data_IF_025686397415
#
_entry.id   IF_025686397415
#
_cell.length_a   1.000
_cell.length_b   1.000
_cell.length_c   1.000
_cell.angle_alpha   90.00
_cell.angle_beta   90.00
_cell.angle_gamma   90.00
#
_symmetry.space_group_name_H-M   'P 1'
#
loop_
_entity.id
_entity.type
_entity.pdbx_description
1 polymer ?
#
# COMPACT_ATOMS: atom_id res chain seq x y z
N UNK A 1 -4.53 -12.16 -10.47
CA UNK A 1 -4.05 -12.36 -9.03
C UNK A 1 -2.97 -12.87 -9.10
N UNK A 2 -1.76 -12.60 -8.52
CA UNK A 2 -0.94 -13.75 -8.24
C UNK A 2 -0.91 -14.30 -7.57
N UNK A 3 -1.91 -13.97 -6.29
CA UNK A 3 -2.08 -15.37 -4.99
C UNK A 3 -2.96 -16.59 -6.05
N UNK A 4 -3.34 -16.15 -7.30
CA UNK A 4 -4.16 -17.28 -7.62
C UNK A 4 -3.31 -18.60 -8.37
N UNK A 5 -2.08 -17.87 -8.95
CA UNK A 5 -1.10 -18.97 -9.64
C UNK A 5 -0.10 -19.68 -8.11
N UNK A 6 0.63 -18.66 -7.23
CA UNK A 6 1.35 -18.85 -6.31
C UNK A 6 0.83 -18.05 -5.19
N UNK A 7 1.09 -18.88 -3.92
CA UNK A 7 0.65 -18.03 -2.62
C UNK A 7 1.21 -16.67 -2.38
N UNK A 8 0.82 -16.18 -2.94
CA UNK A 8 1.51 -14.36 -2.57
C UNK A 8 0.82 -13.33 -1.72
N UNK A 9 2.04 -13.15 -0.59
CA UNK A 9 0.98 -11.56 0.16
C UNK A 9 0.96 -10.71 0.00
N UNK A 10 -0.07 -9.83 0.07
CA UNK A 10 -0.48 -8.62 -0.04
C UNK A 10 0.63 -7.99 1.02
N UNK A 11 1.43 -7.48 0.90
CA UNK A 11 2.18 -6.05 1.82
C UNK A 11 2.02 -4.89 1.90
N UNK A 12 0.85 -4.09 0.63
CA UNK A 12 0.90 -3.36 0.77
C UNK A 12 -0.28 -2.71 -0.47
N UNK A 13 -0.60 -1.33 -0.52
CA UNK A 13 -1.97 -0.74 -1.61
C UNK A 13 -1.46 0.33 -2.12
N UNK A 14 -1.50 0.24 -3.21
CA UNK A 14 -1.09 2.04 -4.03
C UNK A 14 -2.45 2.15 -4.27
N UNK A 15 -3.22 3.08 -3.71
CA UNK A 15 -4.50 3.77 -4.13
C UNK A 15 -4.13 4.99 -5.46
N UNK A 16 -5.50 5.32 -6.18
CA UNK A 16 -5.14 6.39 -7.25
C UNK A 16 -6.54 7.08 -7.03
N UNK A 17 -6.39 8.74 -6.49
CA UNK A 17 -6.83 9.61 -5.92
C UNK A 17 -7.12 10.73 -6.98
N UNK A 18 -6.96 10.35 -8.30
CA UNK A 18 -6.75 11.27 -9.20
C UNK A 18 -7.80 12.25 -8.86
N UNK A 19 -8.96 11.87 -9.23
CA UNK A 19 -10.37 12.45 -8.94
C UNK A 19 -11.04 13.17 -7.96
N UNK A 20 -9.78 12.89 -6.12
CA UNK A 20 -10.39 13.06 -5.75
C UNK A 20 -9.41 14.69 -5.38
N UNK A 21 -9.95 15.76 -4.31
CA UNK A 21 -8.93 16.56 -3.95
C UNK A 21 -7.74 15.84 -2.91
N UNK A 22 -6.82 16.97 -2.13
CA UNK A 22 -5.88 16.61 -1.55
C UNK A 22 -6.70 16.17 -0.14
N UNK A 23 -7.34 16.95 0.27
CA UNK A 23 -8.31 16.33 1.99
C UNK A 23 -8.59 15.72 1.50
N UNK A 24 -9.58 15.06 0.61
CA UNK A 24 -10.60 13.54 0.06
C UNK A 24 -9.26 12.67 -0.24
N UNK A 25 -8.28 13.03 -0.53
CA UNK A 25 -7.66 11.91 -1.20
C UNK A 25 -6.55 10.88 0.75
N UNK A 26 -5.84 12.24 1.50
CA UNK A 26 -5.60 11.81 2.66
C UNK A 26 -6.94 11.21 3.72
N UNK A 27 -8.22 11.36 3.64
CA UNK A 27 -9.08 10.92 4.46
C UNK A 27 -9.16 9.21 3.64
N UNK A 28 -9.10 9.46 2.58
CA UNK A 28 -10.06 8.23 2.11
C UNK A 28 -9.14 6.97 2.52
N UNK A 29 -7.06 8.07 2.05
CA UNK A 29 -5.92 6.88 2.72
C UNK A 29 -5.97 6.34 4.07
N UNK A 30 -6.50 7.31 4.62
CA UNK A 30 -6.67 6.67 6.59
C UNK A 30 -7.62 5.53 6.22
N UNK A 31 -8.80 5.83 5.66
CA UNK A 31 -9.85 4.73 5.77
C UNK A 31 -9.57 3.63 5.19
N UNK A 32 -9.28 3.67 4.19
CA UNK A 32 -8.80 2.74 3.45
C UNK A 32 -7.60 1.75 3.88
N UNK A 33 -6.79 2.32 4.49
CA UNK A 33 -5.50 2.00 5.85
C UNK A 33 -6.08 1.17 6.91
N UNK A 34 -6.97 2.01 7.56
CA UNK A 34 -7.89 0.72 8.57
C UNK A 34 -8.41 -0.30 8.44
N UNK A 35 -9.27 0.16 7.14
CA UNK A 35 -9.77 -1.09 6.47
C UNK A 35 -9.17 -2.43 6.38
N UNK A 36 -8.06 -2.08 5.78
CA UNK A 36 -7.07 -3.26 5.06
C UNK A 36 -5.84 -3.45 6.53
N UNK A 37 -6.02 -2.65 7.70
CA UNK A 37 -4.81 -2.82 8.42
C UNK A 37 -3.33 -3.71 7.79
N UNK A 38 -2.97 -2.47 5.90
CA UNK A 38 -1.98 -2.49 5.44
C UNK A 38 -1.90 -1.31 5.26
N UNK A 39 -0.32 -1.08 5.00
CA UNK A 39 0.38 0.40 4.38
C UNK A 39 -0.65 0.61 3.02
N UNK A 40 -0.55 1.93 3.05
CA UNK A 40 -2.11 2.88 1.94
C UNK A 40 -1.18 3.82 1.80
N UNK A 41 -1.08 3.98 0.00
CA UNK A 41 0.39 5.05 -0.64
C UNK A 41 -0.52 5.45 -1.80
N UNK A 42 -0.75 6.79 -1.77
CA UNK A 42 -1.07 7.43 -3.25
C UNK A 42 0.25 7.67 -3.43
N UNK A 43 0.89 7.04 -4.52
CA UNK A 43 1.90 6.91 -5.14
C UNK A 43 2.65 8.20 -6.10
N UNK A 44 1.39 9.17 -6.47
CA UNK A 44 1.46 10.27 -7.63
C UNK A 44 1.72 11.64 -5.70
N UNK A 45 0.80 11.53 -5.08
CA UNK A 45 0.35 12.28 -3.97
C UNK A 45 1.87 12.14 -2.68
N UNK A 46 1.94 11.42 -2.32
CA UNK A 46 2.85 11.07 -1.12
C UNK A 46 4.21 10.13 -1.57
N UNK A 47 4.47 10.25 -2.84
CA UNK A 47 5.47 9.36 -3.12
C UNK A 47 5.46 7.67 -3.12
N UNK A 48 6.50 6.97 -2.57
CA UNK A 48 6.61 5.53 -2.69
C UNK A 48 7.19 4.89 -1.29
N UNK A 49 7.98 5.56 -0.28
CA UNK A 49 8.05 4.93 0.42
C UNK A 49 7.84 4.20 1.28
N UNK A 50 6.56 4.01 1.54
CA UNK A 50 5.44 3.30 2.49
C UNK A 50 5.47 1.75 1.85
N UNK A 51 5.36 2.03 0.21
CA UNK A 51 5.20 0.50 0.09
C UNK A 51 6.81 -0.07 -0.34
N UNK A 52 7.30 0.52 -0.26
CA UNK A 52 9.14 0.32 -0.54
C UNK A 52 9.65 -0.18 0.79
N UNK A 53 9.07 0.43 1.85
CA UNK A 53 9.88 0.28 2.83
C UNK A 53 8.87 -1.14 3.40
N UNK A 54 7.53 -1.45 3.31
CA UNK A 54 6.90 -2.72 3.56
C UNK A 54 7.79 -4.15 2.46
N UNK A 55 8.07 -3.54 1.13
CA UNK A 55 9.00 -4.58 0.43
C UNK A 55 10.32 -4.74 1.19
N UNK A 56 11.04 -4.11 1.67
CA UNK A 56 12.38 -4.58 2.46
C UNK A 56 12.13 -5.26 3.71
N UNK A 57 10.66 -4.72 4.31
CA UNK A 57 10.43 -5.47 5.47
C UNK A 57 10.16 -6.94 5.11
N UNK A 58 9.60 -7.13 4.00
CA UNK A 58 9.15 -8.78 3.80
C UNK A 58 10.65 -9.32 3.20
N UNK A 59 11.28 -8.36 2.33
CA UNK A 59 12.64 -9.20 2.23
C UNK A 59 13.34 -9.91 3.31
N UNK A 60 13.54 -8.87 4.71
CA UNK A 60 13.99 -8.69 5.88
C UNK A 60 13.93 -10.56 6.63
N UNK A 61 12.36 -10.17 6.47
CA UNK A 61 11.89 -11.42 7.21
C UNK A 61 11.78 -12.41 6.36
N UNK A 62 11.91 -12.66 4.99
CA UNK A 62 12.40 -14.17 4.43
C UNK A 62 13.69 -14.35 4.57
N UNK A 63 14.52 -13.46 4.37
CA UNK A 63 16.25 -14.54 4.29
C UNK A 63 16.62 -14.20 5.64
N UNK A 64 16.01 -15.24 6.76
CA UNK A 64 16.73 -15.55 8.01
C UNK A 64 18.01 -16.25 7.67
#
# INVERSE_FOLDING_TARGET
MASLVHPAKVIGVGMNSRTLTDAEADTERERVQQELGLPVCDVFRHGTADLVTAVQNLKKALVK
#
